data_IF_871589722266
#
_entry.id   IF_871589722266
#
_cell.length_a   1.000
_cell.length_b   1.000
_cell.length_c   1.000
_cell.angle_alpha   90.00
_cell.angle_beta   90.00
_cell.angle_gamma   90.00
#
_symmetry.space_group_name_H-M   'P 1'
#
loop_
_entity.id
_entity.type
_entity.pdbx_description
1 polymer ?
#
# COMPACT_ATOMS: atom_id res chain seq x y z
N UNK A 1 -59.64 -22.44 -24.73
CA UNK A 1 -58.63 -22.43 -22.80
C UNK A 1 -57.64 -23.40 -23.21
N UNK A 2 -56.05 -22.70 -22.88
CA UNK A 2 -55.27 -23.32 -22.28
C UNK A 2 -54.34 -24.27 -23.26
N UNK A 3 -53.36 -24.48 -23.35
CA UNK A 3 -52.08 -24.01 -22.92
C UNK A 3 -50.89 -23.56 -24.37
N UNK A 4 -50.40 -22.60 -24.52
CA UNK A 4 -49.43 -22.07 -25.13
C UNK A 4 -48.11 -23.24 -24.81
N UNK A 5 -47.50 -23.77 -25.48
CA UNK A 5 -46.18 -24.61 -25.46
C UNK A 5 -44.93 -24.03 -26.21
N UNK A 6 -43.82 -23.44 -26.02
CA UNK A 6 -42.72 -22.77 -26.21
C UNK A 6 -42.03 -23.94 -26.77
N UNK A 7 -41.27 -23.66 -27.89
CA UNK A 7 -40.30 -25.17 -28.21
C UNK A 7 -39.18 -24.39 -28.86
N UNK A 8 -38.31 -23.99 -28.41
CA UNK A 8 -36.91 -24.01 -28.74
C UNK A 8 -36.35 -23.59 -30.14
N UNK A 9 -35.67 -22.37 -29.90
CA UNK A 9 -34.81 -21.49 -30.55
C UNK A 9 -33.82 -21.59 -29.99
N UNK A 10 -32.81 -22.79 -30.22
CA UNK A 10 -31.32 -22.92 -29.40
C UNK A 10 -30.28 -21.94 -30.19
N UNK A 11 -30.30 -20.77 -29.41
CA UNK A 11 -29.04 -19.89 -29.16
C UNK A 11 -27.51 -20.21 -28.51
N UNK A 12 -27.36 -21.26 -29.40
CA UNK A 12 -25.61 -21.58 -29.08
C UNK A 12 -24.74 -20.14 -28.80
N UNK A 13 -24.52 -19.76 -27.30
CA UNK A 13 -23.66 -19.31 -26.97
C UNK A 13 -22.42 -19.62 -26.69
N UNK A 14 -21.28 -19.21 -27.69
CA UNK A 14 -20.38 -19.55 -28.18
C UNK A 14 -19.32 -19.07 -26.74
N UNK A 15 -19.23 -19.88 -25.24
CA UNK A 15 -17.96 -19.70 -24.70
C UNK A 15 -16.44 -19.68 -24.99
N UNK A 16 -16.06 -18.89 -25.66
CA UNK A 16 -14.67 -18.15 -25.53
C UNK A 16 -14.08 -18.03 -23.89
N UNK A 17 -13.39 -19.40 -23.90
CA UNK A 17 -12.71 -19.02 -22.67
C UNK A 17 -11.41 -18.40 -22.25
N UNK A 18 -11.62 -17.27 -22.20
CA UNK A 18 -10.31 -15.96 -22.36
C UNK A 18 -9.57 -16.46 -20.95
N UNK A 19 -8.36 -17.03 -21.53
CA UNK A 19 -7.92 -17.31 -19.66
C UNK A 19 -7.40 -15.99 -19.23
N UNK A 20 -9.24 -15.96 -17.92
CA UNK A 20 -8.46 -14.69 -17.05
C UNK A 20 -7.23 -15.03 -16.50
N UNK A 21 -5.92 -14.08 -17.00
CA UNK A 21 -4.96 -13.35 -16.41
C UNK A 21 -5.30 -13.32 -14.75
N UNK A 22 -5.32 -13.83 -13.98
CA UNK A 22 -5.40 -13.58 -12.43
C UNK A 22 -4.77 -12.24 -12.46
N UNK A 23 -5.12 -11.06 -12.56
CA UNK A 23 -4.31 -10.06 -11.88
C UNK A 23 -4.66 -10.20 -10.60
N UNK A 24 -4.01 -10.16 -9.83
CA UNK A 24 -3.72 -10.30 -8.14
C UNK A 24 -3.75 -8.94 -7.83
N UNK A 25 -4.84 -7.62 -8.14
CA UNK A 25 -5.04 -6.41 -7.32
C UNK A 25 -5.43 -6.19 -6.08
N UNK A 26 -4.66 -7.52 -5.38
CA UNK A 26 -5.55 -7.10 -3.70
C UNK A 26 -3.72 -6.55 -2.91
N UNK A 27 -3.19 -6.93 -3.36
CA UNK A 27 -1.89 -6.39 -2.21
C UNK A 27 -0.57 -5.78 -2.83
N UNK A 28 -0.61 -5.13 -3.33
CA UNK A 28 0.93 -4.15 -3.80
C UNK A 28 0.56 -2.92 -3.65
N UNK A 29 1.07 -2.40 -2.24
CA UNK A 29 1.53 -0.69 -2.23
C UNK A 29 2.31 -0.29 -3.87
N UNK A 30 1.98 1.15 -4.21
CA UNK A 30 3.15 0.94 -5.40
C UNK A 30 4.60 1.40 -4.98
N UNK A 31 5.22 0.48 -4.58
CA UNK A 31 6.76 0.10 -4.60
C UNK A 31 7.46 0.70 -5.94
N UNK A 32 6.93 1.22 -7.17
CA UNK A 32 7.75 1.43 -8.24
C UNK A 32 8.32 3.26 -8.10
N UNK A 33 8.67 3.63 -7.20
CA UNK A 33 8.98 4.82 -6.60
C UNK A 33 9.89 5.07 -5.59
N UNK A 34 10.92 5.26 -5.54
CA UNK A 34 11.88 5.52 -3.99
C UNK A 34 11.55 7.04 -3.78
N UNK A 35 10.14 7.85 -3.31
CA UNK A 35 9.45 8.76 -2.66
C UNK A 35 9.26 8.52 -1.65
N UNK A 36 8.91 10.09 -1.38
CA UNK A 36 7.87 9.99 -0.05
C UNK A 36 6.61 9.62 0.08
N UNK A 37 6.54 10.31 -1.18
CA UNK A 37 4.90 10.01 -1.71
C UNK A 37 4.42 8.90 -1.75
N UNK A 38 5.59 7.67 -2.38
CA UNK A 38 5.30 6.40 -2.40
C UNK A 38 5.02 5.48 -0.90
N UNK A 39 5.71 5.78 -0.47
CA UNK A 39 5.83 5.55 1.35
C UNK A 39 4.67 5.91 1.82
N UNK A 40 4.34 7.09 1.76
CA UNK A 40 3.08 7.47 2.17
C UNK A 40 1.84 7.11 1.95
N UNK A 41 1.34 6.89 0.63
CA UNK A 41 0.68 5.77 0.08
C UNK A 41 0.53 4.09 0.51
N UNK A 42 1.88 3.78 1.05
CA UNK A 42 1.72 2.48 1.32
C UNK A 42 1.32 2.62 2.51
N UNK A 43 1.72 3.17 3.59
CA UNK A 43 1.04 3.43 4.75
C UNK A 43 -0.04 3.16 4.76
N UNK A 44 -0.89 4.00 4.20
CA UNK A 44 -2.00 4.73 4.17
C UNK A 44 -2.61 3.08 3.53
N UNK A 45 -2.78 2.86 2.68
CA UNK A 45 -2.93 1.60 2.21
C UNK A 45 -2.87 -0.10 3.57
N UNK A 46 -1.95 0.21 3.79
CA UNK A 46 -1.91 -0.75 5.28
C UNK A 46 -2.47 -0.58 6.50
N UNK A 47 -3.13 0.66 6.75
CA UNK A 47 -3.67 0.34 7.59
C UNK A 47 -5.15 0.43 7.12
N UNK A 48 -5.61 0.73 5.39
CA UNK A 48 -6.59 0.21 5.31
C UNK A 48 -7.07 -1.47 4.79
N UNK A 49 -5.99 -2.24 5.12
CA UNK A 49 -6.10 -3.49 4.69
C UNK A 49 -5.78 -4.48 6.40
N UNK A 50 -5.44 -2.89 7.30
CA UNK A 50 -5.63 -4.10 8.24
C UNK A 50 -3.93 -4.75 8.83
N UNK A 51 -2.96 -4.46 8.12
CA UNK A 51 -1.35 -4.41 8.66
C UNK A 51 -1.42 -3.68 9.80
N UNK A 52 -1.75 -2.58 10.06
CA UNK A 52 -1.58 -1.55 10.70
C UNK A 52 -3.23 -1.72 11.98
N UNK A 53 -2.95 -2.44 12.78
CA UNK A 53 -4.20 -2.00 13.77
C UNK A 53 -4.57 -1.12 14.40
N UNK A 54 -3.68 -0.29 15.02
CA UNK A 54 -3.74 0.88 15.21
C UNK A 54 -3.69 2.13 14.99
N UNK A 55 -4.93 2.91 15.08
CA UNK A 55 -4.85 4.33 14.35
C UNK A 55 -3.95 4.72 15.16
N UNK A 56 -3.42 5.24 16.22
CA UNK A 56 -2.61 6.24 17.32
C UNK A 56 -1.10 5.84 16.78
N UNK A 57 -0.43 4.60 16.20
CA UNK A 57 0.60 4.03 15.45
C UNK A 57 0.67 4.59 14.03
N UNK A 58 -0.70 3.98 13.14
CA UNK A 58 -1.09 4.91 11.92
C UNK A 58 -0.70 5.84 11.71
N UNK A 59 -1.13 6.94 12.88
CA UNK A 59 -1.26 8.80 12.90
C UNK A 59 0.19 9.08 12.84
N UNK A 60 1.09 7.88 13.77
CA UNK A 60 2.10 8.59 14.42
C UNK A 60 3.03 8.51 13.10
N UNK A 61 3.14 7.56 12.21
CA UNK A 61 3.81 7.09 10.93
C UNK A 61 3.59 8.12 9.90
N UNK A 62 1.98 8.13 9.67
CA UNK A 62 1.62 9.34 8.62
C UNK A 62 2.26 11.01 8.98
N UNK A 63 2.30 11.50 10.18
CA UNK A 63 2.81 12.53 10.91
C UNK A 63 4.47 12.51 10.69
N UNK A 64 4.60 11.61 10.46
CA UNK A 64 6.73 11.39 10.07
C UNK A 64 6.60 11.76 8.89
N UNK A 65 5.81 10.82 7.86
CA UNK A 65 6.03 11.23 6.37
C UNK A 65 6.04 12.66 6.30
N UNK A 66 4.66 13.12 6.84
CA UNK A 66 4.34 14.62 6.16
C UNK A 66 5.47 15.90 6.90
N UNK A 67 5.82 15.22 8.05
CA UNK A 67 7.27 15.92 8.42
C UNK A 67 8.53 15.91 7.46
N UNK A 68 8.74 14.75 6.79
CA UNK A 68 9.72 14.32 5.95
C UNK A 68 9.47 15.19 4.49
N UNK A 69 8.58 14.98 4.06
CA UNK A 69 7.53 15.69 2.62
C UNK A 69 8.04 17.22 2.71
N UNK A 70 7.59 17.67 4.26
CA UNK A 70 7.37 19.01 4.22
C UNK A 70 8.79 19.70 4.48
N UNK A 71 9.99 18.83 5.10
CA UNK A 71 11.31 19.25 5.20
C UNK A 71 11.40 19.17 3.93
N UNK A 72 11.60 17.94 2.96
CA UNK A 72 12.30 18.09 1.56
C UNK A 72 11.75 18.73 0.80
N UNK A 73 10.54 19.37 0.83
CA UNK A 73 9.59 20.65 -0.18
C UNK A 73 10.68 21.74 0.06
N UNK A 74 11.15 22.07 1.59
CA UNK A 74 11.87 23.06 1.64
C UNK A 74 13.26 23.19 1.70
N UNK A 75 13.72 21.77 0.73
CA UNK A 75 15.21 21.86 0.71
C UNK A 75 15.92 21.31 1.52
N UNK A 76 15.52 21.15 2.60
CA UNK A 76 16.31 20.36 4.73
C UNK A 76 16.21 19.05 4.36
N UNK A 77 17.20 18.64 3.52
CA UNK A 77 17.58 17.23 3.16
C UNK A 77 17.61 16.52 3.90
N UNK A 78 18.35 16.84 5.08
CA UNK A 78 19.25 15.92 6.37
C UNK A 78 17.81 16.37 7.15
N UNK A 79 17.14 17.09 7.51
CA UNK A 79 16.03 17.25 8.07
C UNK A 79 14.77 15.89 7.64
N UNK A 80 14.47 15.90 6.41
CA UNK A 80 13.87 15.01 5.42
C UNK A 80 14.72 13.48 5.82
N UNK A 81 15.55 13.40 5.61
CA UNK A 81 15.92 12.17 6.45
C UNK A 81 15.99 11.57 7.61
N UNK A 82 16.05 12.42 8.81
CA UNK A 82 16.02 12.28 9.86
C UNK A 82 14.64 12.23 10.68
N UNK A 83 13.28 12.28 9.38
CA UNK A 83 12.33 12.22 9.88
C UNK A 83 12.24 10.69 9.35
N UNK A 84 12.16 10.43 8.04
CA UNK A 84 12.49 8.66 7.77
C UNK A 84 13.12 7.98 8.58
N UNK A 85 14.62 8.25 9.29
CA UNK A 85 14.79 7.80 10.15
C UNK A 85 14.23 7.50 11.50
N UNK A 86 13.21 8.31 11.74
CA UNK A 86 12.45 8.43 12.79
C UNK A 86 11.29 7.76 12.61
N UNK A 87 10.90 7.65 11.26
CA UNK A 87 9.60 6.78 10.67
C UNK A 87 10.42 5.45 10.84
N UNK A 88 11.30 4.87 10.46
CA UNK A 88 11.63 2.97 10.54
C UNK A 88 11.78 2.90 12.28
N UNK A 89 12.09 4.12 12.95
CA UNK A 89 12.76 3.54 14.48
C UNK A 89 10.98 3.35 15.07
N UNK A 90 9.93 3.86 14.73
CA UNK A 90 8.62 3.57 14.80
C UNK A 90 8.09 2.24 14.49
N UNK A 91 8.38 1.72 13.11
CA UNK A 91 8.29 1.11 12.50
C UNK A 91 8.55 -0.63 13.27
N UNK A 92 9.80 -0.28 13.60
CA UNK A 92 10.61 -1.63 14.22
C UNK A 92 10.24 -1.60 15.89
N UNK A 93 9.73 -0.13 16.31
CA UNK A 93 9.41 -0.27 17.62
C UNK A 93 7.94 -1.30 17.77
N UNK A 94 7.22 -1.32 16.76
CA UNK A 94 5.67 -1.90 16.51
C UNK A 94 5.39 -2.85 15.85
N UNK A 95 6.67 -3.48 14.79
CA UNK A 95 6.67 -4.46 14.41
C UNK A 95 6.22 -5.94 15.46
N UNK A 96 5.35 -6.50 14.65
CA UNK A 96 4.69 -7.77 15.57
C UNK A 96 3.84 -7.90 16.71
N UNK A 97 3.42 -6.01 16.71
CA UNK A 97 2.38 -5.44 17.95
C UNK A 97 1.21 -5.26 17.40
N UNK A 98 1.63 -3.64 16.84
CA UNK A 98 0.38 -3.22 16.17
C UNK A 98 0.41 -2.82 14.48
N UNK A 99 1.61 -3.57 13.73
CA UNK A 99 2.27 -3.79 12.56
C UNK A 99 2.57 -4.89 12.06
N UNK A 100 1.68 -5.59 11.10
CA UNK A 100 2.29 -7.19 10.81
C UNK A 100 3.97 -7.34 10.78
N UNK A 101 4.41 -7.97 10.81
CA UNK A 101 5.97 -7.95 10.97
C UNK A 101 6.40 -8.29 9.34
N UNK A 102 5.80 -8.73 8.36
CA UNK A 102 5.94 -8.76 7.10
C UNK A 102 6.02 -7.49 6.39
N UNK A 103 5.47 -6.55 6.90
CA UNK A 103 4.67 -5.11 6.39
C UNK A 103 5.95 -4.13 6.80
N UNK A 104 5.62 -4.43 8.32
CA UNK A 104 7.12 -3.68 9.06
C UNK A 104 8.11 -4.22 8.23
N UNK A 105 8.80 -5.31 7.58
CA UNK A 105 10.01 -5.31 6.76
C UNK A 105 10.02 -4.53 5.24
N UNK A 106 8.89 -4.43 4.77
CA UNK A 106 8.25 -3.93 3.64
C UNK A 106 8.44 -2.77 3.81
N UNK A 107 7.97 -1.76 4.93
CA UNK A 107 8.01 -0.41 5.03
C UNK A 107 9.43 0.00 5.20
N UNK A 108 10.05 -0.40 6.33
CA UNK A 108 11.80 -0.28 6.77
C UNK A 108 11.96 -0.60 5.14
N UNK A 109 12.11 -1.36 4.23
CA UNK A 109 13.33 -1.32 2.83
C UNK A 109 12.68 -0.11 2.07
N UNK A 110 11.44 0.13 1.76
CA UNK A 110 10.90 1.15 0.90
C UNK A 110 11.80 2.73 1.80
N UNK A 111 11.46 2.69 3.28
CA UNK A 111 11.83 3.84 3.51
C UNK A 111 13.34 4.00 3.63
N UNK A 112 14.17 3.09 3.78
CA UNK A 112 15.82 2.74 3.01
C UNK A 112 15.85 3.24 1.57
N UNK A 113 14.94 2.75 0.66
CA UNK A 113 15.19 3.48 -0.67
C UNK A 113 15.54 4.77 -0.33
N UNK A 114 13.90 5.14 -0.15
CA UNK A 114 13.85 6.64 -0.35
C UNK A 114 15.37 7.40 0.62
N UNK A 115 15.44 7.05 1.83
CA UNK A 115 16.81 7.82 2.26
C UNK A 115 17.75 7.61 0.99
N UNK A 116 17.85 6.84 0.25
CA UNK A 116 19.20 6.67 -0.36
C UNK A 116 18.87 7.64 -1.74
N UNK A 117 17.98 7.55 -1.95
CA UNK A 117 17.60 8.01 -3.03
C UNK A 117 17.55 9.85 -2.89
N UNK A 118 17.69 9.96 -1.60
CA UNK A 118 17.71 11.35 -1.27
C UNK A 118 19.11 12.03 -0.56
N UNK A 119 20.20 10.96 -0.32
CA UNK A 119 21.51 10.87 0.02
C UNK A 119 22.61 11.35 -0.71
#
# INVERSE_FOLDING_TARGET
MKKLAFSIVALILLFVAIPVFAHDDGHTCPHSGATITDLSNCVAHAGTVGHIDNAGVLQGLQAKLAAASNAYDRGQISVAINNLKAFINLVEAQAGKHIDATHAGHMIHHAQHVIDALS
#
